data_IF_737201872570
#
_entry.id   IF_737201872570
#
_cell.length_a   1.000
_cell.length_b   1.000
_cell.length_c   1.000
_cell.angle_alpha   90.00
_cell.angle_beta   90.00
_cell.angle_gamma   90.00
#
_symmetry.space_group_name_H-M   'P 1'
#
loop_
_entity.id
_entity.type
_entity.pdbx_description
1 polymer ?
#
# COMPACT_ATOMS: atom_id res chain seq x y z
N UNK A 1 21.51 -31.18 25.56
CA UNK A 1 22.28 -30.35 25.32
C UNK A 1 22.04 -29.33 25.71
N UNK A 2 22.43 -28.37 26.95
CA UNK A 2 21.60 -27.25 27.49
C UNK A 2 22.72 -26.16 26.77
N UNK A 3 22.06 -24.91 26.61
CA UNK A 3 22.47 -23.77 26.37
C UNK A 3 23.34 -22.85 27.49
N UNK A 4 24.96 -22.75 27.31
CA UNK A 4 25.33 -22.19 28.71
C UNK A 4 25.02 -21.18 29.22
N UNK A 5 24.89 -20.29 28.56
CA UNK A 5 24.09 -18.44 28.58
C UNK A 5 23.10 -17.95 27.64
N UNK A 6 21.75 -18.65 27.88
CA UNK A 6 20.73 -18.35 26.85
C UNK A 6 20.21 -16.66 26.96
N UNK A 7 21.02 -15.76 27.49
CA UNK A 7 20.62 -14.53 27.37
C UNK A 7 20.56 -13.68 26.24
N UNK A 8 21.26 -13.54 25.40
CA UNK A 8 21.12 -13.34 24.18
C UNK A 8 20.35 -13.69 23.26
N UNK A 9 19.95 -15.24 23.30
CA UNK A 9 18.80 -15.38 22.49
C UNK A 9 17.42 -14.72 23.02
N UNK A 10 17.61 -15.31 24.29
CA UNK A 10 16.18 -14.74 25.33
C UNK A 10 15.97 -12.78 24.80
N UNK A 11 16.82 -12.46 24.87
CA UNK A 11 16.79 -10.65 24.67
C UNK A 11 16.51 -10.53 23.48
N UNK A 12 17.02 -11.11 22.44
CA UNK A 12 16.64 -11.42 20.71
C UNK A 12 14.84 -11.86 20.68
N UNK A 13 14.52 -13.04 21.40
CA UNK A 13 13.21 -12.87 21.52
C UNK A 13 12.39 -12.01 21.98
N UNK A 14 12.99 -10.98 22.89
CA UNK A 14 12.35 -9.91 23.36
C UNK A 14 12.14 -8.79 22.09
N UNK A 15 13.06 -8.67 21.46
CA UNK A 15 13.06 -7.72 20.25
C UNK A 15 11.88 -8.18 19.44
N UNK A 16 12.34 -9.39 18.95
CA UNK A 16 11.39 -9.92 17.85
C UNK A 16 9.44 -10.12 18.24
N UNK A 17 9.11 -10.15 19.67
CA UNK A 17 8.12 -10.06 19.82
C UNK A 17 7.20 -8.77 20.03
N UNK A 18 8.14 -7.72 20.06
CA UNK A 18 7.58 -6.60 20.22
C UNK A 18 7.50 -5.93 18.62
N UNK A 19 8.57 -6.36 17.42
CA UNK A 19 8.72 -5.88 16.41
C UNK A 19 7.64 -6.05 15.44
N UNK A 20 7.61 -7.95 15.71
CA UNK A 20 6.56 -8.84 14.63
C UNK A 20 6.00 -9.44 15.42
N UNK A 21 4.20 -9.50 15.52
CA UNK A 21 3.67 -10.50 15.97
C UNK A 21 3.45 -11.41 15.30
N UNK A 22 3.72 -12.57 15.90
CA UNK A 22 3.26 -14.01 15.49
C UNK A 22 4.59 -14.85 15.02
N UNK A 23 6.26 -14.50 15.45
CA UNK A 23 7.58 -15.23 14.83
C UNK A 23 7.49 -16.13 15.79
N UNK A 24 7.36 -17.51 16.01
CA UNK A 24 7.25 -18.42 16.71
C UNK A 24 9.19 -18.71 16.81
N UNK A 25 9.58 -18.01 17.43
CA UNK A 25 10.95 -18.10 18.20
C UNK A 25 11.40 -19.13 18.72
N UNK A 26 10.86 -20.21 18.50
CA UNK A 26 10.90 -21.57 19.29
C UNK A 26 11.59 -22.39 18.20
N UNK A 27 10.64 -22.04 17.01
CA UNK A 27 11.00 -22.79 15.55
C UNK A 27 12.17 -22.83 14.89
N UNK A 28 12.85 -21.20 14.91
CA UNK A 28 14.19 -21.01 14.76
C UNK A 28 15.49 -21.71 15.38
N UNK A 29 15.04 -21.85 16.64
CA UNK A 29 16.01 -22.65 17.85
C UNK A 29 16.53 -23.66 17.25
N UNK A 30 17.13 -24.16 15.69
CA UNK A 30 17.13 -25.24 15.63
C UNK A 30 18.63 -26.67 16.17
N UNK A 31 18.86 -26.96 16.31
CA UNK A 31 19.96 -28.04 16.99
C UNK A 31 21.27 -27.47 17.03
N UNK A 32 21.59 -26.98 15.77
CA UNK A 32 22.96 -26.85 15.35
C UNK A 32 23.20 -25.23 15.76
N UNK A 33 22.22 -24.27 15.45
CA UNK A 33 21.95 -22.93 15.78
C UNK A 33 22.31 -23.26 17.43
N UNK A 34 22.20 -24.10 18.17
CA UNK A 34 21.80 -24.36 19.70
C UNK A 34 23.73 -24.53 19.88
N UNK A 35 24.27 -25.19 19.28
CA UNK A 35 25.90 -25.75 19.36
C UNK A 35 26.97 -24.68 18.37
N UNK A 36 25.87 -23.90 17.44
CA UNK A 36 27.22 -22.81 17.09
C UNK A 36 26.78 -21.67 18.10
N UNK A 37 25.78 -21.07 18.88
CA UNK A 37 25.74 -20.19 19.85
C UNK A 37 27.04 -20.63 20.81
N UNK A 38 26.97 -21.69 21.89
CA UNK A 38 27.86 -21.82 22.75
C UNK A 38 29.51 -22.12 22.57
N UNK A 39 29.29 -22.13 20.75
CA UNK A 39 30.80 -21.20 20.85
C UNK A 39 30.96 -19.82 20.27
N UNK A 40 30.03 -19.31 19.13
CA UNK A 40 30.20 -17.94 19.11
C UNK A 40 28.82 -17.08 18.98
N UNK A 41 28.80 -16.51 20.37
CA UNK A 41 27.39 -16.10 19.88
C UNK A 41 26.63 -14.88 19.52
N UNK A 42 28.09 -14.32 19.50
CA UNK A 42 27.72 -12.69 18.75
C UNK A 42 27.11 -12.98 17.44
N UNK A 43 28.43 -14.28 16.62
CA UNK A 43 27.79 -14.28 15.23
C UNK A 43 26.61 -15.04 14.88
N UNK A 44 26.10 -15.98 15.96
CA UNK A 44 24.70 -16.42 15.91
C UNK A 44 23.64 -14.96 16.40
N UNK A 45 23.70 -14.29 16.68
CA UNK A 45 22.96 -13.28 17.09
C UNK A 45 23.25 -12.40 16.15
N UNK A 46 24.20 -11.84 15.46
CA UNK A 46 23.83 -11.22 14.30
C UNK A 46 23.50 -11.90 13.32
N UNK A 47 23.55 -13.58 12.84
CA UNK A 47 22.99 -14.30 11.65
C UNK A 47 21.47 -14.31 11.88
N UNK A 48 21.15 -14.57 13.35
CA UNK A 48 19.47 -14.90 13.51
C UNK A 48 18.82 -13.44 13.09
N UNK A 49 19.27 -12.39 13.36
CA UNK A 49 18.42 -11.36 13.67
C UNK A 49 18.77 -10.64 11.67
N UNK A 50 19.83 -11.11 11.28
CA UNK A 50 19.96 -10.53 9.90
C UNK A 50 18.56 -11.65 8.99
N UNK A 51 18.18 -12.61 8.79
CA UNK A 51 17.94 -13.26 8.64
C UNK A 51 16.07 -13.22 9.16
N UNK A 52 15.82 -12.43 10.01
CA UNK A 52 14.84 -12.25 10.17
C UNK A 52 14.52 -10.48 9.94
N UNK A 53 15.44 -9.94 9.19
CA UNK A 53 15.51 -8.61 8.59
C UNK A 53 15.88 -7.13 9.25
N UNK A 54 16.60 -7.57 10.63
CA UNK A 54 16.45 -6.95 11.44
C UNK A 54 17.76 -5.58 11.17
N UNK A 55 18.48 -6.15 9.92
CA UNK A 55 19.96 -5.13 9.64
C UNK A 55 20.89 -5.15 11.25
N UNK A 56 21.52 -5.81 11.87
CA UNK A 56 22.66 -6.07 13.02
C UNK A 56 23.29 -5.38 12.48
N UNK A 57 23.70 -4.66 13.22
CA UNK A 57 25.53 -3.94 13.52
C UNK A 57 26.03 -4.15 14.74
N UNK A 58 27.28 -5.28 14.63
CA UNK A 58 27.77 -4.78 16.00
C UNK A 58 28.97 -3.76 16.10
N UNK A 59 28.99 -3.22 17.05
CA UNK A 59 29.25 -1.80 17.54
C UNK A 59 30.36 -1.89 18.85
N UNK A 60 30.93 -1.02 18.98
CA UNK A 60 32.17 -0.95 20.37
C UNK A 60 32.23 0.53 20.56
N UNK A 61 31.97 0.43 21.89
CA UNK A 61 31.79 2.01 23.14
C UNK A 61 30.64 2.33 22.73
N UNK A 62 30.51 3.58 23.19
CA UNK A 62 28.94 4.63 23.89
C UNK A 62 29.20 5.40 22.37
N UNK A 63 29.73 5.63 21.48
CA UNK A 63 29.58 6.97 20.99
C UNK A 63 28.13 6.57 20.26
N UNK A 64 28.20 5.34 19.55
CA UNK A 64 26.94 5.37 18.84
C UNK A 64 25.53 5.03 19.24
N UNK A 65 25.61 5.41 20.70
CA UNK A 65 24.12 5.62 21.11
C UNK A 65 23.81 7.19 21.18
N UNK A 66 24.57 7.97 21.03
CA UNK A 66 24.37 9.69 20.79
C UNK A 66 23.19 9.56 19.60
N UNK A 67 23.52 8.87 18.69
CA UNK A 67 22.68 9.28 17.44
C UNK A 67 21.74 8.05 16.92
N UNK A 68 21.74 6.77 17.68
CA UNK A 68 21.13 5.67 17.62
C UNK A 68 19.73 5.88 19.14
N UNK A 69 18.95 5.67 18.52
CA UNK A 69 17.68 5.48 19.87
C UNK A 69 16.48 4.10 19.72
N UNK A 70 17.00 3.32 18.68
CA UNK A 70 16.30 2.31 18.77
C UNK A 70 16.48 1.21 19.69
N UNK A 71 16.18 -0.09 19.69
CA UNK A 71 16.50 -1.25 20.99
C UNK A 71 17.94 -1.61 20.35
N UNK A 72 18.71 -1.83 21.58
CA UNK A 72 20.22 -2.73 21.58
C UNK A 72 20.05 -3.77 22.29
N UNK A 73 20.90 -4.68 21.63
CA UNK A 73 21.46 -5.61 22.61
C UNK A 73 23.35 -4.80 23.62
N UNK A 74 23.27 -5.07 24.33
CA UNK A 74 24.04 -4.69 25.38
C UNK A 74 25.26 -5.95 25.82
N UNK A 75 26.65 -5.99 25.59
CA UNK A 75 26.83 -7.66 26.46
C UNK A 75 27.36 -6.21 27.75
N UNK A 76 27.13 -7.59 28.71
CA UNK A 76 27.65 -6.79 30.11
C UNK A 76 29.21 -7.87 30.50
N UNK A 77 30.09 -7.52 31.38
CA UNK A 77 31.00 -7.98 31.61
C UNK A 77 31.33 -9.26 32.18
N UNK A 78 30.01 -10.19 32.63
CA UNK A 78 29.85 -11.29 32.71
C UNK A 78 28.96 -12.07 31.95
N UNK A 79 29.42 -11.50 30.39
CA UNK A 79 29.00 -12.13 29.14
C UNK A 79 27.90 -12.19 29.38
N UNK A 80 26.41 -11.90 29.83
CA UNK A 80 24.87 -12.10 29.65
C UNK A 80 25.08 -10.76 28.90
N UNK A 81 23.58 -11.21 27.83
CA UNK A 81 23.21 -10.34 26.77
C UNK A 81 22.29 -9.65 28.05
N UNK A 82 22.11 -7.80 27.70
CA UNK A 82 20.51 -7.37 27.88
C UNK A 82 20.45 -6.73 26.79
N UNK A 83 18.76 -6.00 27.02
CA UNK A 83 18.47 -5.60 26.26
C UNK A 83 18.13 -3.90 26.60
N UNK A 84 18.59 -3.01 25.49
CA UNK A 84 17.85 -1.57 26.01
C UNK A 84 17.13 -1.44 25.32
N UNK A 85 15.96 -1.13 25.62
CA UNK A 85 14.57 -0.86 24.70
C UNK A 85 15.04 0.44 23.86
N UNK A 86 15.19 1.48 24.43
CA UNK A 86 15.82 2.83 24.23
C UNK A 86 17.37 3.28 24.41
N UNK A 87 17.93 2.54 22.99
CA UNK A 87 19.25 3.14 23.45
C UNK A 87 19.89 4.03 23.70
N UNK A 88 19.35 5.15 23.32
CA UNK A 88 19.73 6.49 23.84
C UNK A 88 19.81 7.15 24.94
N UNK A 89 18.95 6.21 26.12
CA UNK A 89 19.17 6.75 27.44
C UNK A 89 20.07 6.58 28.15
N UNK A 90 21.49 5.33 27.50
CA UNK A 90 22.00 4.91 28.01
C UNK A 90 23.06 6.05 27.74
N UNK A 91 23.41 6.83 26.78
CA UNK A 91 24.16 8.12 26.67
C UNK A 91 24.10 9.22 27.50
N UNK A 92 22.15 9.46 27.59
CA UNK A 92 22.29 10.59 27.90
C UNK A 92 21.34 11.14 29.47
N UNK A 93 21.09 9.87 29.89
CA UNK A 93 19.62 9.76 30.78
C UNK A 93 20.62 9.35 32.15
N UNK A 94 20.20 9.52 33.18
CA UNK A 94 20.86 8.76 34.65
C UNK A 94 19.97 8.08 34.91
N UNK A 95 19.19 7.26 34.21
CA UNK A 95 18.34 6.05 34.57
C UNK A 95 18.28 5.60 33.37
N UNK A 96 18.86 4.15 33.13
CA UNK A 96 18.78 3.40 32.26
C UNK A 96 17.39 2.16 32.24
N UNK A 97 15.83 2.20 31.04
CA UNK A 97 15.19 1.03 30.86
C UNK A 97 16.36 -0.09 30.63
N UNK A 98 16.81 -0.87 31.11
CA UNK A 98 16.99 -2.26 31.13
C UNK A 98 16.07 -3.40 30.97
N UNK A 99 15.87 -4.56 30.29
CA UNK A 99 15.60 -5.58 30.14
C UNK A 99 16.34 -6.71 30.13
N UNK A 100 16.51 -7.49 31.51
CA UNK A 100 17.29 -8.54 31.55
C UNK A 100 16.47 -9.62 31.91
N UNK A 101 16.74 -10.80 31.08
CA UNK A 101 15.73 -11.74 30.58
C UNK A 101 16.16 -12.98 32.25
N UNK A 102 17.44 -12.30 33.04
CA UNK A 102 17.97 -13.58 33.73
C UNK A 102 18.05 -12.72 35.12
N UNK A 103 17.17 -11.36 35.45
CA UNK A 103 16.80 -11.04 36.70
C UNK A 103 15.75 -11.43 37.05
N UNK A 104 14.93 -12.16 36.78
CA UNK A 104 13.45 -12.83 37.52
C UNK A 104 12.54 -11.66 37.50
N UNK A 105 12.62 -10.37 37.31
CA UNK A 105 12.07 -9.78 37.15
C UNK A 105 11.29 -9.01 35.94
N UNK A 106 9.86 -9.79 35.91
CA UNK A 106 9.01 -9.54 34.51
C UNK A 106 9.07 -8.27 34.03
N UNK A 107 9.89 -7.70 32.83
CA UNK A 107 9.65 -6.61 31.85
C UNK A 107 10.36 -6.01 32.44
N UNK A 108 10.78 -4.80 32.14
CA UNK A 108 11.86 -3.57 31.88
C UNK A 108 12.05 -2.88 33.31
N UNK A 109 13.61 -2.74 33.84
CA UNK A 109 14.10 -2.50 34.95
C UNK A 109 14.41 -1.70 34.46
N UNK A 110 14.42 0.26 35.37
CA UNK A 110 14.50 1.00 35.67
C UNK A 110 16.21 0.93 36.58
N UNK A 111 18.01 1.23 35.72
CA UNK A 111 19.28 0.65 36.76
C UNK A 111 19.90 2.38 36.28
N UNK A 112 20.44 2.72 37.11
CA UNK A 112 21.03 3.79 37.40
C UNK A 112 22.30 4.12 36.25
N UNK A 113 22.16 4.63 35.10
CA UNK A 113 23.54 4.72 34.44
C UNK A 113 24.95 4.25 34.76
N UNK A 114 25.15 4.60 35.80
CA UNK A 114 26.41 4.79 36.45
C UNK A 114 26.65 2.90 36.74
N UNK A 115 25.78 2.29 37.12
CA UNK A 115 26.29 0.89 37.49
C UNK A 115 25.56 -0.26 36.22
N UNK A 116 25.10 0.81 35.21
CA UNK A 116 25.28 -0.28 33.67
C UNK A 116 26.92 0.23 33.30
N UNK A 117 27.28 1.50 33.61
CA UNK A 117 28.50 1.66 32.44
C UNK A 117 29.57 0.80 33.14
N UNK A 118 29.79 0.86 34.57
CA UNK A 118 30.77 -0.23 35.39
C UNK A 118 30.90 -1.71 35.02
N UNK A 119 29.38 -2.27 34.22
CA UNK A 119 28.95 -3.77 33.96
C UNK A 119 29.19 -4.01 32.15
N UNK A 120 28.92 -3.01 31.21
CA UNK A 120 28.93 -3.20 30.31
C UNK A 120 30.89 -3.40 29.96
N UNK A 121 30.35 -4.21 28.77
CA UNK A 121 31.74 -4.75 27.96
C UNK A 121 32.47 -3.81 27.14
N UNK A 122 32.05 -3.35 26.67
CA UNK A 122 32.14 -2.43 25.47
C UNK A 122 31.42 -2.66 24.49
N UNK A 123 30.95 -3.88 23.99
CA UNK A 123 30.15 -4.33 22.68
C UNK A 123 28.97 -4.60 22.87
N UNK A 124 28.59 -4.06 21.59
CA UNK A 124 26.76 -4.03 21.55
C UNK A 124 26.08 -4.07 20.53
N UNK A 125 25.29 -4.76 20.08
CA UNK A 125 24.53 -4.94 18.28
C UNK A 125 23.33 -4.23 18.27
N UNK A 126 23.64 -3.29 17.15
CA UNK A 126 21.95 -2.36 17.23
C UNK A 126 21.49 -2.92 16.29
N UNK A 127 20.64 -2.57 16.51
CA UNK A 127 19.29 -2.90 14.31
C UNK A 127 19.10 -1.45 13.87
N UNK A 128 19.62 -1.11 12.85
CA UNK A 128 19.40 -0.12 12.08
C UNK A 128 17.91 -0.02 11.19
N UNK A 129 17.44 -1.03 11.48
CA UNK A 129 15.34 -1.11 10.83
C UNK A 129 14.59 -1.41 12.10
N UNK A 130 15.54 -0.77 13.20
CA UNK A 130 14.54 -0.41 14.62
C UNK A 130 15.31 0.80 15.13
N UNK A 131 15.96 1.46 14.25
CA UNK A 131 16.30 2.85 15.06
C UNK A 131 14.71 3.81 15.00
N UNK A 132 14.30 4.45 16.27
CA UNK A 132 13.70 5.32 16.64
C UNK A 132 13.70 6.63 15.47
N UNK A 133 12.88 6.69 14.23
CA UNK A 133 12.46 7.17 12.82
C UNK A 133 12.06 9.05 13.95
N UNK A 134 12.81 9.91 14.44
CA UNK A 134 12.33 10.96 14.69
C UNK A 134 11.28 11.42 13.96
N UNK A 135 10.29 11.59 13.73
CA UNK A 135 8.59 12.24 13.09
C UNK A 135 8.60 13.41 13.33
N UNK A 136 9.81 14.00 14.28
CA UNK A 136 9.70 15.72 14.26
C UNK A 136 10.63 15.76 13.59
N UNK A 137 11.52 15.34 12.57
CA UNK A 137 12.20 15.53 11.68
C UNK A 137 12.14 15.27 10.28
N UNK A 138 11.42 14.65 10.61
CA UNK A 138 10.80 13.67 8.53
C UNK A 138 8.77 14.11 8.87
N UNK A 139 8.53 15.10 9.22
CA UNK A 139 7.17 15.53 9.46
C UNK A 139 6.12 15.15 8.08
N UNK A 140 6.88 15.55 6.67
CA UNK A 140 6.51 15.51 5.73
C UNK A 140 6.16 14.27 5.18
N UNK A 141 7.09 12.97 5.18
CA UNK A 141 7.48 12.11 5.08
C UNK A 141 6.49 11.18 5.63
N UNK A 142 6.19 11.38 7.13
CA UNK A 142 5.17 10.33 8.54
C UNK A 142 3.92 11.33 7.69
N UNK A 143 3.57 12.15 7.44
CA UNK A 143 1.94 12.91 6.86
C UNK A 143 1.96 11.80 5.73
N UNK A 144 2.83 11.87 5.01
CA UNK A 144 1.73 10.77 3.52
C UNK A 144 1.96 9.33 3.92
N UNK A 145 2.66 8.64 4.74
CA UNK A 145 2.75 7.36 4.70
C UNK A 145 1.22 7.58 5.78
N UNK A 146 0.92 8.38 6.43
CA UNK A 146 -0.08 8.20 7.45
C UNK A 146 -1.17 7.99 6.48
N UNK A 147 -1.57 9.08 5.57
CA UNK A 147 -2.38 9.37 4.07
C UNK A 147 -2.60 7.86 3.67
N UNK A 148 -1.53 7.07 2.86
CA UNK A 148 -1.16 6.55 2.48
C UNK A 148 -1.94 4.67 3.17
N UNK A 149 -1.17 5.14 4.39
CA UNK A 149 -2.19 3.95 5.23
C UNK A 149 -3.59 3.99 5.75
N UNK A 150 -3.89 5.43 5.39
CA UNK A 150 -5.79 5.64 5.70
C UNK A 150 -5.94 4.74 4.13
N UNK A 151 -5.62 4.88 2.92
CA UNK A 151 -5.49 4.32 1.31
C UNK A 151 -5.39 2.72 1.68
N UNK A 152 -5.23 2.28 2.48
CA UNK A 152 -4.84 0.77 2.64
C UNK A 152 -3.42 0.13 1.98
N UNK A 153 -2.61 1.04 1.61
CA UNK A 153 -1.58 1.06 1.18
C UNK A 153 -0.17 0.41 2.51
N UNK A 154 0.13 -0.61 2.49
CA UNK A 154 1.08 -0.44 3.68
C UNK A 154 2.72 -0.40 3.27
N UNK A 155 2.92 0.73 3.95
CA UNK A 155 4.23 1.58 3.70
C UNK A 155 4.43 1.64 5.32
N UNK A 156 5.93 1.70 5.03
CA UNK A 156 6.78 1.24 6.29
C UNK A 156 8.06 2.72 6.21
N UNK A 157 7.92 3.68 7.29
CA UNK A 157 8.96 5.28 6.61
C UNK A 157 10.53 4.44 6.25
N UNK A 158 10.56 3.67 7.29
CA UNK A 158 12.30 3.34 6.84
C UNK A 158 12.64 2.61 5.55
N UNK A 159 11.53 1.65 5.27
CA UNK A 159 11.69 1.42 3.67
C UNK A 159 11.43 2.05 2.83
N UNK A 160 11.03 3.60 3.34
CA UNK A 160 11.37 4.35 1.73
C UNK A 160 12.58 5.13 2.35
N UNK A 161 12.70 5.22 3.64
CA UNK A 161 13.92 6.08 3.74
C UNK A 161 15.46 5.87 3.33
N UNK A 162 15.30 4.09 3.07
CA UNK A 162 16.62 3.61 2.65
C UNK A 162 16.43 3.67 1.04
N UNK A 163 15.09 2.56 0.42
CA UNK A 163 14.81 2.46 -1.10
C UNK A 163 14.91 4.02 -1.92
N UNK A 164 14.69 5.16 -1.02
CA UNK A 164 15.17 6.51 -1.74
C UNK A 164 16.02 7.47 -1.57
N UNK A 165 17.06 6.90 -0.56
CA UNK A 165 18.01 7.50 0.52
C UNK A 165 18.28 8.36 1.16
N UNK A 166 16.87 8.63 1.52
CA UNK A 166 16.28 9.99 2.21
C UNK A 166 17.26 10.03 3.66
N UNK A 167 18.05 11.22 3.55
CA UNK A 167 18.62 11.46 4.73
C UNK A 167 18.00 12.06 6.36
N UNK A 168 18.17 12.35 7.19
CA UNK A 168 17.64 12.97 8.14
C UNK A 168 16.50 13.97 8.20
N UNK A 169 17.32 15.00 7.28
CA UNK A 169 16.42 16.28 6.40
C UNK A 169 14.90 15.81 6.46
N UNK A 170 13.88 17.21 6.44
CA UNK A 170 13.12 17.19 5.87
C UNK A 170 13.03 16.90 3.90
N UNK A 171 12.08 15.32 3.79
CA UNK A 171 12.04 15.14 2.40
C UNK A 171 11.94 16.40 1.33
N UNK A 172 12.17 16.81 0.18
CA UNK A 172 12.05 17.90 -0.71
C UNK A 172 10.42 17.36 -1.45
N UNK A 173 10.00 18.90 -1.70
CA UNK A 173 8.75 18.59 -2.66
C UNK A 173 8.59 17.31 -4.02
N UNK A 174 9.26 17.53 -4.76
CA UNK A 174 10.40 17.12 -6.02
C UNK A 174 10.18 15.33 -5.44
N UNK A 175 11.11 15.45 -4.21
CA UNK A 175 11.29 14.02 -4.19
C UNK A 175 10.25 13.08 -3.28
N UNK A 176 9.27 13.72 -2.48
CA UNK A 176 7.75 13.31 -1.89
C UNK A 176 7.44 12.74 -3.17
N UNK A 177 6.60 14.23 -4.30
CA UNK A 177 5.94 13.41 -5.48
C UNK A 177 6.36 12.13 -6.35
N UNK A 178 8.11 12.07 -6.53
CA UNK A 178 8.66 10.91 -6.92
C UNK A 178 8.64 9.63 -6.40
N UNK A 179 8.43 9.07 -4.75
CA UNK A 179 7.89 8.56 -3.65
C UNK A 179 6.61 7.96 -3.93
N UNK A 180 5.94 9.49 -3.61
CA UNK A 180 4.14 9.37 -4.13
C UNK A 180 4.16 8.51 -5.49
N UNK A 181 4.32 9.41 -6.36
CA UNK A 181 3.88 8.88 -7.67
C UNK A 181 4.34 6.79 -8.08
N UNK A 182 5.40 6.26 -7.40
CA UNK A 182 5.97 4.81 -7.14
C UNK A 182 4.75 3.86 -6.84
N UNK A 183 4.09 4.78 -5.57
CA UNK A 183 3.22 3.81 -4.56
C UNK A 183 1.79 4.53 -5.39
N UNK A 184 2.09 5.16 -6.74
CA UNK A 184 0.63 5.22 -7.33
C UNK A 184 -0.38 5.80 -6.39
N UNK A 185 0.58 6.90 -5.85
CA UNK A 185 -0.12 8.55 -5.16
C UNK A 185 -0.16 9.60 -6.55
N UNK A 186 -1.09 10.26 -6.88
CA UNK A 186 -0.96 11.49 -7.58
C UNK A 186 -0.92 12.76 -6.58
N UNK A 187 0.24 13.52 -6.33
CA UNK A 187 0.66 14.28 -5.85
C UNK A 187 0.06 16.21 -6.08
N UNK A 188 -0.90 16.84 -5.80
CA UNK A 188 -0.66 18.30 -6.44
C UNK A 188 -0.84 19.44 -4.86
N UNK A 189 0.07 20.13 -5.28
CA UNK A 189 -0.43 21.61 -3.98
C UNK A 189 -1.74 22.74 -4.70
N UNK A 190 -2.15 22.82 -3.41
CA UNK A 190 -3.22 24.01 -3.66
C UNK A 190 -3.62 25.12 -2.67
N UNK A 191 -4.21 26.03 -2.74
CA UNK A 191 -3.96 26.63 -1.55
C UNK A 191 -5.57 26.77 -1.47
N UNK A 192 -6.03 26.49 -0.60
CA UNK A 192 -7.47 26.50 0.27
C UNK A 192 -7.83 27.77 1.18
N UNK A 193 -9.01 28.18 0.99
CA UNK A 193 -9.71 29.13 2.40
C UNK A 193 -10.37 28.33 3.32
N UNK A 194 -10.46 28.88 4.50
CA UNK A 194 -11.31 28.30 5.75
C UNK A 194 -12.55 27.52 5.03
N UNK A 195 -13.69 28.46 4.55
CA UNK A 195 -14.72 28.21 3.98
C UNK A 195 -14.69 27.35 3.13
N UNK A 196 -13.72 26.73 1.97
CA UNK A 196 -14.08 25.76 1.18
C UNK A 196 -13.57 24.12 1.73
N UNK A 197 -12.33 24.26 2.78
CA UNK A 197 -12.20 23.03 3.63
C UNK A 197 -13.84 22.63 4.28
N UNK A 198 -14.57 23.08 5.01
CA UNK A 198 -15.69 23.20 4.92
C UNK A 198 -16.48 22.37 4.35
N UNK A 199 -16.75 22.77 2.56
CA UNK A 199 -17.22 21.89 1.78
C UNK A 199 -16.15 21.25 0.93
N UNK A 200 -14.68 20.66 1.54
CA UNK A 200 -14.31 20.02 0.56
C UNK A 200 -13.78 18.23 1.59
N UNK A 201 -15.15 17.81 2.26
CA UNK A 201 -15.13 16.66 2.85
C UNK A 201 -14.62 15.23 2.19
N UNK A 202 -14.27 15.58 0.67
CA UNK A 202 -14.72 14.88 0.17
C UNK A 202 -12.89 14.39 -0.47
N UNK A 203 -12.71 15.65 -0.20
CA UNK A 203 -11.00 15.66 -0.75
C UNK A 203 -9.90 15.32 0.46
N UNK A 204 -10.85 14.97 1.72
CA UNK A 204 -9.94 14.65 3.02
C UNK A 204 -9.25 13.33 2.71
N UNK A 205 -8.05 12.53 3.48
CA UNK A 205 -6.83 13.38 4.36
C UNK A 205 -6.31 13.95 3.38
N UNK A 206 -5.59 15.30 3.40
CA UNK A 206 -4.58 15.78 3.08
C UNK A 206 -3.33 16.09 3.83
N UNK A 207 -2.47 16.68 3.10
CA UNK A 207 -0.85 17.39 3.65
C UNK A 207 -0.74 18.81 3.98
N UNK A 208 -1.39 19.08 5.22
CA UNK A 208 -1.24 20.83 5.58
C UNK A 208 0.17 21.43 5.74
N UNK A 209 0.33 22.29 5.21
CA UNK A 209 1.75 23.54 5.39
C UNK A 209 1.43 23.96 6.55
N UNK A 210 2.64 24.06 7.99
CA UNK A 210 2.40 24.87 8.34
C UNK A 210 3.57 25.91 8.30
N UNK A 211 3.43 27.09 8.40
CA UNK A 211 3.93 28.78 8.86
C UNK A 211 5.50 27.98 9.34
N UNK A 212 5.69 27.44 9.90
CA UNK A 212 7.26 26.78 10.76
C UNK A 212 8.20 25.86 9.51
N UNK A 213 7.50 25.65 8.20
CA UNK A 213 7.81 25.07 7.10
C UNK A 213 7.57 23.10 7.25
N UNK A 214 6.80 23.07 8.57
CA UNK A 214 6.80 21.61 9.11
C UNK A 214 5.26 21.11 8.35
N UNK A 215 5.29 20.10 8.25
CA UNK A 215 3.99 19.14 7.51
C UNK A 215 2.83 18.63 9.11
N UNK A 216 1.31 18.75 8.92
CA UNK A 216 0.23 17.88 9.13
C UNK A 216 -0.56 17.40 8.31
N UNK A 217 -1.66 16.18 9.15
CA UNK A 217 -2.26 15.98 8.25
C UNK A 217 -3.58 16.58 9.16
N UNK A 218 -4.23 16.88 7.72
CA UNK A 218 -5.84 17.49 7.78
C UNK A 218 -6.61 16.20 7.46
N UNK A 219 -7.23 15.43 8.63
CA UNK A 219 -7.96 14.69 8.16
C UNK A 219 -9.63 14.50 8.09
N UNK A 220 -9.71 15.63 8.36
CA UNK A 220 -11.39 16.20 8.83
C UNK A 220 -11.73 17.58 9.15
N UNK A 221 -13.33 18.28 9.04
CA UNK A 221 -13.46 18.66 9.90
C UNK A 221 -14.75 18.56 10.71
N UNK A 222 -15.00 19.14 11.85
CA UNK A 222 -15.65 18.54 13.19
C UNK A 222 -16.70 19.68 13.39
N UNK A 223 -17.44 19.98 13.66
CA UNK A 223 -18.71 20.64 14.47
C UNK A 223 -18.85 20.16 15.66
N UNK A 224 -18.45 21.18 16.77
CA UNK A 224 -18.47 21.35 17.80
C UNK A 224 -19.43 22.12 18.90
N UNK A 225 -20.12 22.39 19.56
CA UNK A 225 -20.77 23.60 20.33
C UNK A 225 -21.09 24.51 19.16
N UNK A 226 -21.75 24.54 17.60
CA UNK A 226 -21.68 25.29 16.77
C UNK A 226 -20.22 25.75 16.03
N UNK A 227 -19.42 24.90 16.62
CA UNK A 227 -17.51 25.57 16.19
C UNK A 227 -17.34 24.87 15.36
N UNK A 228 -16.58 25.24 14.54
CA UNK A 228 -16.31 24.70 13.19
C UNK A 228 -15.08 23.98 13.41
N UNK A 229 -14.22 23.12 13.78
CA UNK A 229 -12.78 22.86 14.04
C UNK A 229 -12.43 21.34 13.38
N UNK A 230 -11.29 22.54 13.10
CA UNK A 230 -10.10 21.35 12.03
C UNK A 230 -9.49 20.25 13.11
N UNK A 231 -9.85 18.81 12.02
CA UNK A 231 -8.90 17.52 13.18
C UNK A 231 -7.97 17.64 12.28
N UNK A 232 -6.14 17.51 13.00
CA UNK A 232 -5.55 17.75 12.67
C UNK A 232 -4.68 15.95 13.02
N UNK A 233 -3.91 15.81 12.52
CA UNK A 233 -2.38 14.38 12.99
C UNK A 233 -1.26 15.20 12.83
N UNK A 234 -0.82 15.59 13.80
CA UNK A 234 0.94 16.43 14.08
C UNK A 234 2.27 15.57 13.97
N UNK A 235 2.87 15.10 13.53
CA UNK A 235 4.02 14.55 13.82
C UNK A 235 4.76 14.76 14.53
N UNK A 236 4.61 16.21 14.93
CA UNK A 236 5.68 16.57 15.61
C UNK A 236 4.95 16.96 17.64
N UNK A 237 3.87 16.62 17.19
CA UNK A 237 3.15 16.32 18.90
C UNK A 237 3.38 15.05 19.29
N UNK A 238 3.86 14.67 20.58
CA UNK A 238 3.86 13.09 20.90
C UNK A 238 2.33 12.72 21.27
N UNK A 239 1.68 11.78 20.59
CA UNK A 239 0.73 11.39 20.41
C UNK A 239 0.64 10.18 21.49
N UNK A 240 0.06 9.79 22.04
CA UNK A 240 -0.24 9.47 23.56
C UNK A 240 -1.35 8.20 22.81
N UNK A 241 -1.95 7.52 23.11
CA UNK A 241 -2.98 5.91 22.36
C UNK A 241 -4.02 7.04 22.32
N UNK A 242 -4.81 7.93 23.55
CA UNK A 242 -5.52 8.45 23.80
C UNK A 242 -5.95 9.60 23.13
N UNK A 243 -4.73 10.36 22.51
CA UNK A 243 -4.75 11.95 21.98
C UNK A 243 -4.07 11.74 20.78
N UNK A 244 -4.25 11.05 19.39
CA UNK A 244 -3.80 10.88 18.32
C UNK A 244 -4.29 12.30 17.28
N UNK A 245 -5.78 13.13 17.96
CA UNK A 245 -6.08 14.08 16.86
C UNK A 245 -6.23 15.34 17.58
N UNK A 246 -5.79 16.54 16.82
CA UNK A 246 -5.57 17.91 17.44
C UNK A 246 -6.56 18.64 16.77
N UNK A 247 -7.60 19.00 18.09
CA UNK A 247 -8.69 19.67 17.28
C UNK A 247 -8.30 21.28 16.98
N UNK A 248 -8.49 22.30 16.04
CA UNK A 248 -7.72 23.76 16.00
C UNK A 248 -9.65 24.48 15.59
N UNK A 249 -9.59 25.86 16.24
CA UNK A 249 -10.47 26.61 15.40
C UNK A 249 -9.78 27.11 14.46
N UNK A 250 -10.84 28.26 13.90
CA UNK A 250 -10.42 28.53 12.38
C UNK A 250 -9.34 30.27 12.97
N UNK A 251 -9.54 30.48 14.15
CA UNK A 251 -8.39 31.14 14.06
C UNK A 251 -6.67 30.32 14.56
N UNK A 252 -6.98 29.57 15.38
CA UNK A 252 -5.65 28.92 15.63
C UNK A 252 -5.38 28.39 14.52
N UNK A 253 -5.68 27.56 13.70
CA UNK A 253 -5.77 27.06 11.73
C UNK A 253 -5.20 27.96 11.29
N UNK A 254 -5.46 29.32 11.19
CA UNK A 254 -5.01 30.56 10.45
C UNK A 254 -3.56 31.19 11.38
N UNK A 255 -3.96 30.97 11.98
CA UNK A 255 -1.96 31.35 13.14
C UNK A 255 -1.38 30.02 12.73
N UNK A 256 -1.43 29.08 12.86
CA UNK A 256 -0.24 27.96 12.41
C UNK A 256 0.31 27.62 11.02
N UNK A 257 -0.74 27.81 10.20
CA UNK A 257 -0.76 26.80 8.92
C UNK A 257 -1.29 28.50 7.72
N UNK A 258 -0.58 27.99 6.70
CA UNK A 258 -0.13 29.33 5.48
C UNK A 258 -1.22 29.07 4.51
N UNK A 259 -2.26 27.59 4.73
CA UNK A 259 -3.60 27.69 3.90
C UNK A 259 -3.28 27.18 2.64
N UNK A 260 -1.65 26.64 2.36
CA UNK A 260 -1.48 25.98 1.11
C UNK A 260 -1.69 23.97 1.86
N UNK A 261 -1.72 23.05 0.66
CA UNK A 261 -2.04 22.11 1.41
C UNK A 261 -1.57 21.09 -0.35
N UNK A 262 -1.28 19.78 0.59
CA UNK A 262 -0.68 18.53 -0.61
C UNK A 262 -1.75 17.82 -0.77
N UNK A 263 -2.62 17.68 -2.00
CA UNK A 263 -3.52 16.73 -1.66
C UNK A 263 -2.90 15.41 -2.77
N UNK A 264 -3.07 14.50 -1.86
CA UNK A 264 -2.98 12.83 -2.47
C UNK A 264 -4.33 12.24 -2.84
N UNK A 265 -3.70 11.78 -3.98
CA UNK A 265 -4.94 10.92 -5.24
C UNK A 265 -4.57 9.57 -4.75
N UNK A 266 -4.76 8.31 -4.70
CA UNK A 266 -4.63 7.19 -4.80
C UNK A 266 -5.09 6.83 -6.11
N UNK A 267 -4.40 5.96 -7.35
CA UNK A 267 -4.02 5.52 -8.72
C UNK A 267 -4.27 4.85 -8.29
N UNK A 268 -5.68 3.71 -9.30
CA UNK A 268 -6.25 2.78 -9.11
C UNK A 268 -5.88 2.04 -10.75
N UNK A 269 -4.94 0.70 -10.76
CA UNK A 269 -5.28 0.50 -12.03
C UNK A 269 -6.44 -0.08 -12.31
N UNK A 270 -6.33 -0.45 -13.92
CA UNK A 270 -7.70 -1.18 -14.45
C UNK A 270 -8.12 -2.51 -14.12
N UNK A 271 -6.93 -3.21 -13.06
CA UNK A 271 -7.09 -4.39 -12.86
C UNK A 271 -7.29 -4.63 -11.40
N UNK A 272 -7.58 -3.19 -10.55
CA UNK A 272 -7.08 -3.26 -9.24
C UNK A 272 -8.60 -3.36 -8.53
N UNK A 273 -8.97 -4.58 -7.95
CA UNK A 273 -9.96 -4.94 -7.48
C UNK A 273 -10.64 -3.74 -6.33
N UNK A 274 -9.69 -2.96 -5.49
CA UNK A 274 -9.77 -2.06 -4.59
C UNK A 274 -10.56 -0.34 -5.21
N UNK A 275 -10.90 0.16 -6.48
CA UNK A 275 -11.17 1.04 -7.38
C UNK A 275 -11.87 1.68 -6.95
N UNK A 276 -12.49 2.60 -6.78
CA UNK A 276 -13.42 3.07 -6.79
C UNK A 276 -14.35 3.18 -7.55
N UNK A 277 -15.88 3.31 -7.60
CA UNK A 277 -16.52 3.52 -8.29
C UNK A 277 -16.73 4.17 -9.47
N UNK A 278 -16.45 3.91 -10.84
CA UNK A 278 -16.16 4.98 -11.90
C UNK A 278 -15.86 4.01 -13.16
N UNK A 279 -17.19 4.48 -14.13
CA UNK A 279 -17.00 3.60 -15.79
C UNK A 279 -16.20 3.08 -15.98
N UNK A 280 -14.06 3.58 -15.64
CA UNK A 280 -13.18 2.41 -16.04
C UNK A 280 -13.04 0.70 -15.27
N UNK A 281 -13.87 0.84 -14.24
CA UNK A 281 -13.74 -0.27 -13.39
C UNK A 281 -14.86 -1.45 -14.05
N UNK A 282 -15.51 -1.26 -14.97
CA UNK A 282 -16.64 -1.56 -16.22
C UNK A 282 -15.49 -2.63 -17.45
N UNK A 283 -14.44 -1.48 -18.03
CA UNK A 283 -13.60 -2.46 -19.19
C UNK A 283 -12.88 -3.43 -18.89
N UNK A 284 -12.19 -3.99 -18.06
CA UNK A 284 -11.93 -5.20 -17.67
C UNK A 284 -12.20 -6.46 -17.75
N UNK A 285 -14.04 -6.24 -17.71
CA UNK A 285 -14.81 -7.28 -18.13
C UNK A 285 -15.10 -7.49 -18.84
N UNK A 286 -14.82 -6.36 -20.18
CA UNK A 286 -15.08 -6.84 -21.70
C UNK A 286 -13.76 -7.34 -22.05
N UNK A 287 -12.35 -6.88 -21.65
CA UNK A 287 -11.10 -7.26 -21.88
C UNK A 287 -11.11 -8.80 -21.60
N UNK A 288 -11.58 -9.31 -20.14
CA UNK A 288 -11.39 -10.69 -19.66
C UNK A 288 -11.64 -11.85 -20.92
N UNK A 289 -13.14 -11.08 -21.53
CA UNK A 289 -13.87 -11.79 -22.37
C UNK A 289 -13.42 -11.66 -24.18
N UNK A 290 -11.63 -11.01 -23.55
CA UNK A 290 -11.49 -10.70 -25.66
C UNK A 290 -11.65 -11.47 -26.50
N UNK A 291 -11.48 -13.69 -26.36
CA UNK A 291 -11.27 -14.07 -26.88
C UNK A 291 -12.97 -14.22 -27.88
N UNK A 292 -14.32 -14.11 -26.93
CA UNK A 292 -15.54 -14.18 -27.44
C UNK A 292 -15.57 -13.33 -28.52
N UNK A 293 -15.06 -12.12 -28.78
CA UNK A 293 -15.37 -10.87 -29.03
C UNK A 293 -14.45 -11.07 -30.57
N UNK A 294 -13.22 -11.65 -30.31
CA UNK A 294 -12.69 -12.21 -31.46
C UNK A 294 -13.35 -13.31 -32.32
N UNK A 295 -13.76 -14.00 -32.09
CA UNK A 295 -14.66 -14.99 -33.19
C UNK A 295 -15.97 -13.98 -33.51
N UNK A 296 -16.58 -13.33 -32.99
CA UNK A 296 -17.55 -12.66 -33.23
C UNK A 296 -17.01 -11.57 -34.41
N UNK A 297 -15.89 -11.10 -34.46
CA UNK A 297 -15.35 -10.23 -35.22
C UNK A 297 -15.24 -10.47 -37.07
N UNK A 298 -14.47 -12.40 -36.65
CA UNK A 298 -14.37 -12.73 -37.38
C UNK A 298 -15.44 -13.76 -38.16
N UNK A 299 -16.50 -14.08 -37.49
CA UNK A 299 -18.16 -13.93 -37.97
C UNK A 299 -18.53 -12.37 -39.03
N UNK A 300 -18.58 -11.23 -38.29
CA UNK A 300 -18.69 -9.91 -38.75
C UNK A 300 -18.08 -10.14 -40.20
N UNK A 301 -16.60 -10.21 -40.02
CA UNK A 301 -15.65 -10.14 -41.45
C UNK A 301 -16.43 -10.93 -42.50
N UNK A 302 -16.76 -12.23 -42.29
CA UNK A 302 -17.26 -13.07 -43.42
C UNK A 302 -18.35 -12.55 -44.07
N UNK A 303 -19.59 -12.68 -43.27
CA UNK A 303 -20.59 -12.02 -43.21
C UNK A 303 -20.44 -11.12 -44.07
N UNK A 304 -19.74 -10.09 -44.10
CA UNK A 304 -19.58 -8.39 -44.71
C UNK A 304 -19.04 -8.91 -46.46
N UNK A 305 -18.09 -9.98 -46.41
CA UNK A 305 -17.13 -10.98 -47.25
C UNK A 305 -18.62 -11.55 -48.42
N UNK A 306 -19.07 -12.71 -47.41
CA UNK A 306 -20.31 -13.04 -48.22
C UNK A 306 -21.17 -12.17 -48.68
N UNK A 307 -21.69 -11.00 -48.02
CA UNK A 307 -22.85 -9.96 -48.67
C UNK A 307 -22.26 -9.34 -49.76
N UNK A 308 -21.05 -9.54 -50.26
CA UNK A 308 -20.76 -9.18 -51.62
C UNK A 308 -20.95 -9.76 -52.59
N UNK A 309 -21.41 -11.05 -52.06
CA UNK A 309 -21.91 -12.46 -53.12
C UNK A 309 -23.39 -12.07 -54.18
N UNK A 310 -24.17 -11.32 -53.10
CA UNK A 310 -25.14 -11.45 -53.93
C UNK A 310 -25.13 -10.12 -55.06
N UNK A 311 -24.76 -9.28 -54.93
CA UNK A 311 -24.98 -7.97 -56.05
C UNK A 311 -23.32 -8.75 -57.36
N UNK A 312 -22.98 -9.26 -56.98
CA UNK A 312 -21.88 -10.01 -57.56
C UNK A 312 -22.46 -10.94 -58.58
N UNK A 313 -23.32 -11.67 -58.01
CA UNK A 313 -24.26 -12.59 -59.05
C UNK A 313 -25.23 -11.80 -59.38
N UNK A 314 -25.98 -11.05 -59.09
CA UNK A 314 -26.87 -9.80 -59.90
C UNK A 314 -26.39 -9.25 -61.28
N UNK A 315 -25.22 -9.28 -61.64
CA UNK A 315 -24.29 -8.39 -61.94
C UNK A 315 -24.11 -9.67 -63.21
N UNK A 316 -23.59 -11.05 -62.70
CA UNK A 316 -22.79 -12.41 -63.81
C UNK A 316 -24.29 -12.68 -64.21
N UNK A 317 -25.56 -12.81 -63.69
CA UNK A 317 -27.05 -12.93 -63.83
C UNK A 317 -27.50 -12.30 -65.21
N UNK A 318 -27.25 -10.85 -65.12
CA UNK A 318 -27.83 -9.80 -65.86
C UNK A 318 -26.93 -9.85 -66.96
N UNK A 319 -25.45 -9.35 -66.81
CA UNK A 319 -24.60 -9.75 -68.22
C UNK A 319 -24.25 -10.72 -68.81
N UNK A 320 -24.04 -11.98 -68.51
CA UNK A 320 -23.54 -12.86 -68.77
C UNK A 320 -25.31 -14.19 -69.28
N UNK A 321 -25.74 -14.48 -67.96
CA UNK A 321 -26.85 -15.40 -68.67
C UNK A 321 -28.03 -14.95 -69.30
N UNK A 322 -28.59 -13.88 -68.57
CA UNK A 322 -29.65 -12.74 -69.72
C UNK A 322 -29.55 -13.02 -70.95
N UNK A 323 -28.60 -12.25 -71.49
CA UNK A 323 -27.84 -12.03 -72.71
C UNK A 323 -27.86 -12.93 -73.29
N UNK A 324 -26.66 -14.42 -72.89
CA UNK A 324 -26.33 -15.44 -73.43
C UNK A 324 -27.61 -16.60 -73.54
N UNK A 325 -28.92 -16.48 -73.21
CA UNK A 325 -29.56 -17.14 -72.64
C UNK A 325 -29.13 -18.68 -72.34
N UNK A 326 -28.60 -18.46 -71.56
CA UNK A 326 -27.65 -19.54 -71.01
C UNK A 326 -28.27 -20.28 -69.59
N UNK A 327 -29.53 -21.11 -69.93
CA UNK A 327 -30.08 -21.21 -68.73
C UNK A 327 -29.55 -22.35 -67.81
N UNK A 328 -28.95 -23.47 -68.65
CA UNK A 328 -27.78 -24.66 -67.57
C UNK A 328 -27.28 -23.70 -66.75
N UNK A 329 -26.48 -22.28 -66.99
CA UNK A 329 -25.31 -21.69 -66.17
C UNK A 329 -26.27 -21.13 -65.24
N UNK A 330 -27.86 -20.66 -65.21
CA UNK A 330 -28.59 -19.75 -64.59
C UNK A 330 -28.94 -20.95 -63.39
N UNK A 331 -29.41 -22.55 -63.15
CA UNK A 331 -29.35 -23.39 -62.88
C UNK A 331 -28.56 -23.54 -61.68
N UNK A 332 -27.05 -23.88 -62.13
CA UNK A 332 -26.10 -24.27 -61.40
C UNK A 332 -25.71 -22.82 -60.46
N UNK A 333 -25.87 -21.54 -61.00
CA UNK A 333 -25.63 -20.45 -59.86
C UNK A 333 -26.80 -20.42 -58.99
N UNK A 334 -27.89 -20.92 -59.66
CA UNK A 334 -29.14 -20.33 -58.38
C UNK A 334 -29.08 -21.41 -57.63
N UNK A 335 -28.71 -22.73 -57.63
CA UNK A 335 -28.30 -23.64 -56.51
C UNK A 335 -27.13 -22.82 -55.68
N UNK A 336 -26.10 -22.42 -56.63
CA UNK A 336 -24.98 -21.87 -55.47
C UNK A 336 -25.48 -20.68 -54.86
N UNK A 337 -26.11 -20.29 -54.97
CA UNK A 337 -26.84 -18.76 -54.24
C UNK A 337 -27.54 -19.27 -53.28
N UNK A 338 -28.35 -20.49 -53.35
CA UNK A 338 -29.22 -20.89 -52.03
C UNK A 338 -28.39 -21.35 -50.89
N UNK A 339 -27.34 -22.08 -51.73
CA UNK A 339 -26.64 -22.38 -50.78
C UNK A 339 -25.80 -21.26 -49.89
N UNK A 340 -25.03 -20.59 -50.60
CA UNK A 340 -24.54 -19.46 -49.75
C UNK A 340 -25.54 -18.51 -49.03
N UNK A 341 -26.85 -18.15 -49.24
CA UNK A 341 -27.81 -17.90 -48.64
C UNK A 341 -28.14 -18.47 -47.34
N UNK A 342 -28.04 -19.79 -47.56
CA UNK A 342 -28.30 -20.83 -46.17
C UNK A 342 -27.13 -20.70 -45.89
N UNK A 343 -25.92 -20.55 -45.78
CA UNK A 343 -24.30 -20.72 -45.02
C UNK A 343 -24.55 -19.09 -44.50
N UNK A 344 -25.29 -18.20 -45.37
CA UNK A 344 -24.44 -16.97 -44.39
C UNK A 344 -25.68 -17.33 -43.44
N UNK A 345 -26.87 -17.21 -43.65
CA UNK A 345 -28.25 -18.14 -42.41
C UNK A 345 -27.20 -18.12 -40.96
N UNK A 346 -26.62 -19.39 -41.65
CA UNK A 346 -26.10 -20.42 -40.08
C UNK A 346 -24.96 -19.14 -39.55
N UNK A 347 -24.24 -18.47 -40.21
CA UNK A 347 -23.25 -17.87 -39.66
C UNK A 347 -23.45 -16.83 -38.98
N UNK A 348 -24.95 -16.08 -39.37
CA UNK A 348 -25.45 -14.96 -38.81
C UNK A 348 -26.10 -15.09 -37.41
N UNK A 349 -26.83 -16.48 -36.99
CA UNK A 349 -27.14 -17.23 -36.04
C UNK A 349 -26.24 -17.45 -35.21
N UNK A 350 -25.50 -17.83 -35.57
CA UNK A 350 -24.03 -18.10 -35.09
C UNK A 350 -23.31 -16.69 -34.20
N UNK A 351 -23.66 -15.62 -34.67
CA UNK A 351 -22.87 -14.45 -34.61
C UNK A 351 -23.85 -13.82 -32.82
N UNK A 352 -25.30 -13.94 -33.89
CA UNK A 352 -26.57 -13.87 -32.84
C UNK A 352 -26.44 -14.32 -31.50
N UNK A 353 -26.32 -15.30 -31.52
CA UNK A 353 -25.96 -16.49 -30.25
C UNK A 353 -24.55 -16.37 -29.35
N UNK A 354 -23.78 -16.07 -30.12
CA UNK A 354 -22.87 -15.46 -29.63
C UNK A 354 -22.32 -14.05 -28.60
N UNK A 355 -22.93 -13.04 -29.76
CA UNK A 355 -23.44 -12.27 -28.59
C UNK A 355 -24.46 -12.05 -27.77
N UNK A 356 -25.11 -12.59 -27.35
CA UNK A 356 -26.28 -13.11 -26.54
C UNK A 356 -25.74 -13.44 -25.38
N UNK A 357 -24.67 -14.32 -25.76
CA UNK A 357 -24.18 -15.39 -24.62
C UNK A 357 -22.81 -14.42 -23.99
N UNK A 358 -22.41 -13.21 -24.96
CA UNK A 358 -21.20 -12.60 -24.40
C UNK A 358 -21.74 -11.48 -23.69
N UNK A 359 -23.08 -11.17 -23.90
CA UNK A 359 -23.75 -10.09 -23.16
C UNK A 359 -24.41 -10.26 -21.91
N UNK A 360 -25.23 -11.80 -21.72
CA UNK A 360 -25.54 -11.99 -21.19
C UNK A 360 -24.85 -12.37 -19.57
N UNK A 361 -23.07 -13.26 -20.15
CA UNK A 361 -22.09 -13.34 -18.88
C UNK A 361 -21.78 -12.02 -18.63
N UNK A 362 -21.04 -10.88 -19.62
CA UNK A 362 -21.21 -9.77 -18.78
C UNK A 362 -21.93 -8.87 -18.00
N UNK A 363 -23.64 -9.54 -18.50
CA UNK A 363 -24.23 -8.65 -17.51
C UNK A 363 -24.24 -8.96 -15.77
N UNK A 364 -24.40 -10.87 -15.55
CA UNK A 364 -24.26 -11.33 -14.55
C UNK A 364 -23.46 -10.66 -13.92
N UNK A 365 -22.26 -10.73 -14.25
CA UNK A 365 -20.36 -10.40 -13.95
C UNK A 365 -20.50 -8.95 -13.59
N UNK A 366 -21.15 -8.11 -13.94
CA UNK A 366 -21.31 -6.65 -13.59
C UNK A 366 -22.33 -6.57 -12.68
N UNK A 367 -23.23 -6.95 -12.84
CA UNK A 367 -24.45 -6.64 -11.54
C UNK A 367 -24.21 -7.45 -10.08
N UNK A 368 -23.40 -8.49 -10.30
CA UNK A 368 -23.29 -9.08 -9.14
C UNK A 368 -22.26 -8.34 -8.38
N UNK A 369 -20.99 -8.35 -9.46
CA UNK A 369 -19.79 -7.31 -8.84
C UNK A 369 -20.39 -5.23 -8.73
N UNK A 370 -21.75 -4.70 -9.35
CA UNK A 370 -21.86 -3.58 -8.38
C UNK A 370 -22.58 -3.64 -7.60
N UNK A 371 -23.77 -4.90 -7.15
CA UNK A 371 -24.50 -4.98 -5.74
C UNK A 371 -23.53 -4.89 -4.60
N UNK A 372 -22.58 -6.09 -5.10
CA UNK A 372 -21.87 -6.08 -3.99
C UNK A 372 -20.76 -5.44 -3.61
N UNK A 373 -20.54 -4.48 -4.58
CA UNK A 373 -19.85 -2.86 -3.99
C UNK A 373 -20.46 -1.73 -3.50
N UNK A 374 -21.58 -1.53 -4.06
CA UNK A 374 -23.01 -1.10 -3.41
C UNK A 374 -23.14 -1.22 -2.07
N UNK A 375 -23.38 -2.44 -1.55
CA UNK A 375 -23.23 -3.20 -0.02
C UNK A 375 -22.19 -2.43 0.87
N UNK A 376 -21.13 -2.56 0.04
CA UNK A 376 -19.96 -2.12 1.09
C UNK A 376 -19.95 -0.80 0.65
N UNK A 377 -20.58 0.01 0.55
CA UNK A 377 -20.53 1.51 0.70
C UNK A 377 -21.05 2.34 1.55
N UNK A 378 -20.32 3.06 2.47
CA UNK A 378 -21.05 3.74 3.84
C UNK A 378 -21.90 4.41 3.53
N UNK A 379 -22.90 5.12 4.68
CA UNK A 379 -24.17 5.16 4.24
C UNK A 379 -24.53 6.93 3.65
N UNK A 380 -23.45 7.75 4.12
CA UNK A 380 -23.01 9.26 3.44
C UNK A 380 -23.32 8.87 2.06
N UNK A 381 -23.16 7.90 1.24
CA UNK A 381 -23.07 7.62 -0.02
C UNK A 381 -24.24 7.62 -0.39
N UNK A 382 -25.61 7.18 0.05
CA UNK A 382 -26.87 6.81 -0.42
C UNK A 382 -27.82 8.02 -0.31
N UNK A 383 -26.60 9.13 0.80
CA UNK A 383 -27.67 10.31 1.31
C UNK A 383 -27.52 11.32 0.17
N UNK A 384 -26.62 11.41 -0.66
CA UNK A 384 -25.98 12.30 -1.81
C UNK A 384 -27.03 11.84 -3.25
N UNK A 385 -27.04 10.70 -3.22
CA UNK A 385 -27.88 10.03 -4.68
C UNK A 385 -29.41 9.62 -4.32
N UNK A 386 -29.96 10.23 -5.03
CA UNK A 386 -31.77 9.77 -4.50
C UNK A 386 -31.73 8.46 -5.49
N UNK A 387 -32.29 7.36 -4.95
CA UNK A 387 -32.68 6.41 -5.55
C UNK A 387 -33.99 6.81 -6.31
N UNK A 388 -33.63 6.54 -7.44
CA UNK A 388 -34.16 6.82 -8.68
C UNK A 388 -35.21 5.31 -9.14
#
# INVERSE_FOLDING_TARGET
MSIDNPSGLQCLKAIFSQVRRGVNFTALLTKKIQEDYNTAPESVLLKLSADQGLRPEQTEGLEIFSGYGGPALVQLKNNNWVVLPQSKQFAEAEFVAVFDPLSGKEGVISVARAQLLEQFSGKAIIFHNLAQVDSKKQTRLTSFIAIAQHHNTRIDIREIMHEYAVGEEEVKERHLRHIAADYKFKSKEVKLSWKKLEKAGTVLPCIAIKRSGKYAVLCGMRTNDDKLEAVLMDPEKDHTADNRFIFLSEEQYKEEFTGKLILLKKIFSLTDEEQPFSLRWFIPEFIKNKGIFGKIALMVLMLTIFSLIIPLFFQIVVDKVLVNQAYNTLNVLGIGILIAVLFNTVVSFARSYMLLFAANKIDISTATKTFARLMKQPVDFFDNVPSG
#
